data_IF_614427289479
#
_entry.id   IF_614427289479
#
_cell.length_a   1.000
_cell.length_b   1.000
_cell.length_c   1.000
_cell.angle_alpha   90.00
_cell.angle_beta   90.00
_cell.angle_gamma   90.00
#
_symmetry.space_group_name_H-M   'P 1'
#
loop_
_entity.id
_entity.type
_entity.pdbx_description
1 polymer ?
#
# COMPACT_ATOMS: atom_id res chain seq x y z
N UNK A 1 21.22 -55.60 34.46
CA UNK A 1 20.49 -54.25 35.11
C UNK A 1 20.92 -53.54 35.08
N UNK A 2 21.43 -52.39 33.46
CA UNK A 2 22.86 -51.16 34.44
C UNK A 2 21.75 -49.93 34.00
N UNK A 3 21.75 -48.87 35.01
CA UNK A 3 21.40 -47.79 35.26
C UNK A 3 21.93 -46.80 33.92
N UNK A 4 21.05 -45.93 33.38
CA UNK A 4 21.41 -45.31 31.85
C UNK A 4 21.49 -43.95 33.01
N UNK A 5 22.82 -43.33 32.58
CA UNK A 5 23.53 -41.87 33.11
C UNK A 5 22.67 -40.78 32.92
N UNK A 6 22.28 -39.89 34.12
CA UNK A 6 21.96 -38.63 34.05
C UNK A 6 21.98 -37.97 33.22
N UNK A 7 21.04 -37.03 32.23
CA UNK A 7 21.56 -35.86 30.99
C UNK A 7 22.00 -34.58 31.80
N UNK A 8 23.22 -34.01 31.21
CA UNK A 8 23.37 -32.99 31.62
C UNK A 8 22.64 -31.92 31.12
N UNK A 9 22.53 -30.83 32.12
CA UNK A 9 21.37 -29.54 31.51
C UNK A 9 21.86 -28.64 31.01
N UNK A 10 22.14 -28.27 30.02
CA UNK A 10 23.20 -27.07 29.62
C UNK A 10 21.54 -25.85 29.35
N UNK A 11 22.55 -25.10 30.67
CA UNK A 11 21.68 -23.83 30.73
C UNK A 11 22.25 -22.88 29.45
N UNK A 12 21.61 -21.92 29.07
CA UNK A 12 21.99 -21.10 28.22
C UNK A 12 22.52 -19.49 28.97
N UNK A 13 23.43 -18.70 29.12
CA UNK A 13 23.74 -17.52 29.65
C UNK A 13 23.22 -16.57 28.21
N UNK A 14 22.01 -16.08 28.73
CA UNK A 14 21.50 -14.52 27.95
C UNK A 14 22.92 -13.34 27.84
N UNK A 15 22.81 -13.39 26.36
CA UNK A 15 24.45 -12.78 25.92
C UNK A 15 24.22 -11.20 26.64
N UNK A 16 24.79 -10.49 26.81
CA UNK A 16 25.07 -9.09 27.72
C UNK A 16 24.86 -8.09 26.20
N UNK A 17 23.93 -7.16 26.15
CA UNK A 17 23.81 -6.28 25.84
C UNK A 17 24.84 -5.07 25.42
N UNK A 18 25.36 -4.34 24.33
CA UNK A 18 26.44 -3.30 24.52
C UNK A 18 25.86 -2.26 24.83
N UNK A 19 27.40 -1.10 25.11
CA UNK A 19 26.64 0.13 25.81
C UNK A 19 26.27 0.77 24.26
N UNK A 20 25.13 1.85 24.77
CA UNK A 20 24.84 3.09 24.11
C UNK A 20 25.54 3.72 24.16
N UNK A 21 26.13 4.41 22.46
CA UNK A 21 26.40 5.81 22.25
C UNK A 21 25.95 6.25 22.19
N UNK A 22 26.11 7.73 22.48
CA UNK A 22 25.69 9.14 22.62
C UNK A 22 25.80 9.63 21.39
N UNK A 23 24.15 9.78 20.66
CA UNK A 23 24.44 10.76 19.40
C UNK A 23 25.17 12.06 19.53
N UNK A 24 26.18 12.19 19.19
CA UNK A 24 26.31 13.74 19.08
C UNK A 24 25.99 14.63 17.82
N UNK A 25 24.94 15.25 17.71
CA UNK A 25 24.88 16.24 16.25
C UNK A 25 25.81 16.94 15.93
N UNK A 26 26.06 16.77 14.97
CA UNK A 26 27.05 18.60 14.45
C UNK A 26 25.89 19.64 13.83
N UNK A 27 26.19 20.42 14.62
CA UNK A 27 25.57 21.82 14.04
C UNK A 27 26.83 21.87 12.92
N UNK A 28 25.41 22.62 12.12
CA UNK A 28 26.17 23.19 10.38
C UNK A 28 25.53 24.52 10.10
N UNK A 29 26.57 25.55 10.55
CA UNK A 29 26.50 26.96 9.60
C UNK A 29 26.01 26.55 8.84
N UNK A 30 24.99 27.32 8.11
CA UNK A 30 24.65 27.55 6.65
C UNK A 30 24.77 29.04 6.72
N UNK A 31 25.89 29.62 5.55
CA UNK A 31 25.88 30.76 5.29
C UNK A 31 24.77 30.69 3.73
N UNK A 32 23.88 31.72 3.77
CA UNK A 32 23.21 31.78 2.60
C UNK A 32 23.85 32.82 1.52
N UNK A 33 24.07 32.66 -0.05
CA UNK A 33 24.61 33.93 -0.64
C UNK A 33 23.35 34.86 -0.92
N UNK A 34 23.08 36.50 -1.27
CA UNK A 34 22.77 36.73 -1.73
C UNK A 34 22.28 36.87 -3.37
N UNK A 35 20.80 37.50 -3.42
CA UNK A 35 20.39 37.42 -4.59
C UNK A 35 20.40 38.19 -5.11
N UNK A 36 20.60 38.14 -6.69
CA UNK A 36 21.08 39.00 -7.49
C UNK A 36 19.65 39.27 -8.05
N UNK A 37 19.61 40.96 -8.21
CA UNK A 37 18.66 41.16 -9.41
C UNK A 37 18.92 41.46 -11.01
N UNK A 38 17.80 40.83 -11.16
CA UNK A 38 17.99 41.30 -12.82
C UNK A 38 16.03 41.18 -13.14
N UNK A 39 16.40 42.59 -14.19
CA UNK A 39 15.60 43.54 -14.79
C UNK A 39 14.98 43.27 -16.35
N UNK A 40 13.41 43.42 -16.15
CA UNK A 40 12.87 43.18 -17.44
C UNK A 40 12.81 42.48 -18.58
N UNK A 41 11.48 42.29 -19.31
CA UNK A 41 11.47 41.41 -20.49
C UNK A 41 9.57 41.50 -20.58
N UNK A 42 9.59 42.28 -21.45
CA UNK A 42 8.01 42.44 -22.40
C UNK A 42 7.09 41.47 -22.28
N UNK A 43 5.66 42.29 -22.23
CA UNK A 43 4.59 41.53 -22.50
C UNK A 43 3.93 40.95 -23.68
N UNK A 44 3.52 40.18 -24.00
CA UNK A 44 2.73 39.78 -25.22
C UNK A 44 1.46 39.26 -24.51
N UNK A 45 0.42 39.41 -25.64
CA UNK A 45 -1.00 39.53 -24.69
C UNK A 45 -1.92 37.78 -24.11
N UNK A 46 -1.46 38.01 -23.59
CA UNK A 46 -2.21 36.43 -23.03
C UNK A 46 -3.82 36.59 -23.35
N UNK A 47 -4.05 35.31 -24.30
CA UNK A 47 -5.33 35.01 -24.62
C UNK A 47 -5.56 33.87 -23.18
N UNK A 48 -6.43 34.66 -22.76
CA UNK A 48 -7.63 34.06 -21.87
C UNK A 48 -8.50 33.07 -22.50
N UNK A 49 -8.15 31.91 -22.72
CA UNK A 49 -9.73 30.89 -22.98
C UNK A 49 -9.98 30.27 -22.01
N UNK A 50 -11.51 31.26 -21.80
CA UNK A 50 -12.45 30.80 -20.80
C UNK A 50 -13.09 29.84 -21.09
N UNK A 51 -12.81 28.54 -20.69
CA UNK A 51 -13.43 27.11 -20.62
C UNK A 51 -13.78 26.72 -19.31
N UNK A 52 -15.21 27.62 -19.70
CA UNK A 52 -16.49 27.55 -18.82
C UNK A 52 -16.81 26.17 -19.05
N UNK A 53 -16.06 25.13 -18.09
CA UNK A 53 -16.71 23.74 -19.01
C UNK A 53 -15.61 22.97 -17.49
N UNK A 54 -16.43 22.77 -16.21
CA UNK A 54 -16.72 21.74 -15.07
C UNK A 54 -15.96 20.40 -16.26
N UNK A 55 -14.64 19.59 -15.70
CA UNK A 55 -14.35 18.58 -17.22
C UNK A 55 -15.21 17.79 -16.21
N UNK A 56 -16.14 16.96 -17.27
CA UNK A 56 -16.36 16.00 -17.05
C UNK A 56 -15.25 14.93 -16.59
N UNK A 57 -15.64 14.24 -15.10
CA UNK A 57 -14.63 13.61 -14.73
C UNK A 57 -14.63 12.34 -14.99
N UNK A 58 -13.32 12.23 -16.07
CA UNK A 58 -13.18 11.28 -16.94
C UNK A 58 -13.18 10.00 -16.45
N UNK A 59 -13.85 8.33 -16.78
CA UNK A 59 -13.95 7.72 -15.99
C UNK A 59 -12.54 6.72 -16.20
N UNK A 60 -12.19 6.46 -14.77
CA UNK A 60 -10.78 5.66 -14.55
C UNK A 60 -11.29 4.65 -15.38
N UNK A 61 -10.22 4.01 -16.58
CA UNK A 61 -10.04 2.63 -16.92
C UNK A 61 -10.24 1.63 -15.81
N UNK A 62 -9.32 1.54 -15.18
CA UNK A 62 -9.59 0.72 -13.98
C UNK A 62 -9.81 1.35 -12.30
N UNK A 63 -10.76 0.29 -12.38
CA UNK A 63 -11.04 0.88 -10.97
C UNK A 63 -10.24 -0.06 -9.79
N UNK A 64 -9.65 0.73 -8.41
CA UNK A 64 -8.91 -0.17 -7.75
C UNK A 64 -10.19 -0.95 -6.92
N UNK A 65 -9.60 -2.11 -6.59
CA UNK A 65 -10.73 -3.36 -5.68
C UNK A 65 -10.18 -3.09 -4.50
N UNK A 66 -11.30 -3.45 -3.33
CA UNK A 66 -11.39 -3.72 -2.03
C UNK A 66 -11.24 -5.04 -1.80
N UNK A 67 -10.76 -5.63 -0.72
CA UNK A 67 -10.91 -7.20 -0.30
C UNK A 67 -12.86 -7.34 -0.48
N UNK A 68 -12.93 -8.61 -1.17
CA UNK A 68 -14.36 -8.89 -1.34
C UNK A 68 -14.86 -8.96 -0.18
N UNK A 69 -16.61 -9.01 0.15
CA UNK A 69 -17.27 -8.77 1.30
C UNK A 69 -16.91 -10.49 1.85
N UNK A 70 -17.13 -11.51 0.89
CA UNK A 70 -16.93 -12.66 1.53
C UNK A 70 -15.70 -12.79 2.23
N UNK A 71 -14.51 -12.60 1.88
CA UNK A 71 -13.21 -12.80 2.08
C UNK A 71 -13.28 -12.04 3.44
N UNK A 72 -14.04 -10.44 3.69
CA UNK A 72 -13.76 -9.90 4.62
C UNK A 72 -14.80 -10.65 5.87
N UNK A 73 -15.73 -11.12 5.84
CA UNK A 73 -16.27 -12.36 6.54
C UNK A 73 -15.46 -13.33 7.03
N UNK A 74 -14.65 -14.08 6.15
CA UNK A 74 -13.71 -14.73 6.72
C UNK A 74 -12.83 -14.23 7.87
N UNK A 75 -11.74 -12.59 7.29
CA UNK A 75 -10.79 -12.49 8.09
C UNK A 75 -10.73 -11.82 9.12
N UNK A 76 -12.27 -11.14 9.21
CA UNK A 76 -12.85 -11.49 10.76
C UNK A 76 -12.90 -12.06 11.78
N UNK A 77 -12.84 -13.02 11.75
CA UNK A 77 -13.13 -14.67 12.18
C UNK A 77 -11.55 -15.13 12.39
N UNK A 78 -10.96 -15.56 11.48
CA UNK A 78 -9.49 -16.00 11.09
C UNK A 78 -9.12 -15.55 10.20
N UNK A 79 -7.91 -14.60 10.21
CA UNK A 79 -7.08 -14.33 9.19
C UNK A 79 -6.01 -15.25 8.21
N UNK A 80 -5.28 -14.95 7.41
CA UNK A 80 -4.63 -16.05 6.47
C UNK A 80 -3.64 -16.05 7.08
N UNK A 81 -2.92 -16.10 8.16
CA UNK A 81 -2.32 -16.64 9.36
C UNK A 81 -2.66 -17.84 9.85
N UNK A 82 -3.80 -18.31 9.72
CA UNK A 82 -4.87 -19.13 10.74
C UNK A 82 -4.80 -18.41 12.37
N UNK A 83 -4.35 -16.96 12.45
CA UNK A 83 -4.91 -16.14 13.84
C UNK A 83 -6.01 -15.38 13.74
N UNK A 84 -6.90 -15.71 15.36
CA UNK A 84 -8.24 -15.03 15.12
C UNK A 84 -7.75 -13.79 15.02
N UNK A 85 -8.96 -12.52 14.95
CA UNK A 85 -9.27 -11.11 14.27
C UNK A 85 -9.07 -10.88 15.60
N UNK A 86 -8.05 -9.97 16.58
CA UNK A 86 -8.17 -9.05 17.42
C UNK A 86 -8.65 -7.71 17.09
N UNK A 87 -10.01 -7.10 17.18
CA UNK A 87 -10.34 -6.11 17.21
C UNK A 87 -9.88 -5.00 18.34
N UNK A 88 -9.47 -3.70 17.50
CA UNK A 88 -9.22 -2.33 18.73
C UNK A 88 -10.04 -1.45 17.77
N UNK A 89 -10.19 0.11 18.70
CA UNK A 89 -9.90 1.06 18.68
C UNK A 89 -8.70 1.70 17.98
N UNK A 90 -9.21 2.87 17.43
CA UNK A 90 -7.97 3.62 16.36
C UNK A 90 -8.22 5.13 16.46
N UNK A 91 -7.41 5.20 17.85
CA UNK A 91 -7.52 6.57 18.63
C UNK A 91 -7.05 7.64 17.45
N UNK A 92 -6.08 7.72 16.41
CA UNK A 92 -5.32 8.50 15.70
C UNK A 92 -6.30 8.64 14.49
N UNK A 93 -6.42 7.41 13.76
CA UNK A 93 -6.63 7.48 12.52
C UNK A 93 -6.07 7.17 11.82
N UNK A 94 -6.59 7.36 10.30
CA UNK A 94 -5.13 7.55 8.94
C UNK A 94 -4.68 6.33 8.74
N UNK A 95 -4.94 4.82 9.35
CA UNK A 95 -5.01 3.80 9.16
C UNK A 95 -5.21 3.38 7.68
N UNK A 96 -4.83 2.72 6.57
CA UNK A 96 -5.13 2.36 5.33
C UNK A 96 -5.85 1.65 5.30
N UNK A 97 -7.41 1.33 4.89
CA UNK A 97 -8.15 0.22 5.28
C UNK A 97 -8.80 -0.23 4.11
N UNK A 98 -8.61 -1.61 3.72
CA UNK A 98 -8.36 -2.56 2.80
C UNK A 98 -9.90 -2.82 2.49
N UNK A 99 -11.06 -2.56 3.23
CA UNK A 99 -12.63 -3.00 3.12
C UNK A 99 -13.27 -1.72 2.50
N UNK A 100 -12.99 -0.95 2.64
CA UNK A 100 -13.59 0.43 2.06
C UNK A 100 -12.47 1.60 1.27
N UNK A 101 -11.41 1.00 1.26
CA UNK A 101 -10.47 2.06 0.80
C UNK A 101 -10.06 3.39 1.28
N UNK A 102 -10.58 3.72 2.35
CA UNK A 102 -10.69 4.88 3.16
C UNK A 102 -9.63 4.17 4.12
N UNK A 103 -8.94 5.44 4.66
CA UNK A 103 -8.79 5.93 5.61
C UNK A 103 -8.98 5.73 7.18
N UNK A 104 -9.20 5.18 8.44
CA UNK A 104 -10.09 4.95 9.71
C UNK A 104 -9.96 6.49 9.54
N UNK A 105 -10.97 6.83 10.52
CA UNK A 105 -11.24 8.01 11.91
C UNK A 105 -11.01 7.89 13.03
N UNK A 106 -10.65 8.20 13.64
CA UNK A 106 -10.27 8.45 15.28
C UNK A 106 -11.65 7.64 15.78
N UNK A 107 -11.47 7.28 16.78
CA UNK A 107 -12.90 5.75 17.28
C UNK A 107 -13.10 5.11 16.46
N UNK A 108 -12.90 4.82 15.08
CA UNK A 108 -13.24 3.49 14.57
C UNK A 108 -12.76 2.23 14.98
N UNK A 109 -13.58 1.17 15.17
CA UNK A 109 -13.06 -0.22 15.43
C UNK A 109 -12.46 -1.01 14.08
N UNK A 110 -10.68 -1.08 14.55
CA UNK A 110 -10.69 -2.16 13.40
C UNK A 110 -9.73 -2.93 13.69
N UNK A 111 -9.04 -3.91 13.31
CA UNK A 111 -8.27 -4.95 13.17
C UNK A 111 -7.42 -4.98 12.15
N UNK A 112 -6.26 -5.53 12.41
CA UNK A 112 -4.54 -5.75 11.74
C UNK A 112 -4.73 -7.31 11.28
N UNK A 113 -5.24 -7.70 10.29
CA UNK A 113 -4.99 -9.34 9.41
C UNK A 113 -4.10 -9.54 8.81
N UNK A 114 -3.93 -10.73 8.62
CA UNK A 114 -2.82 -11.40 7.64
C UNK A 114 -3.57 -11.64 6.27
N UNK A 115 -3.31 -11.24 5.04
CA UNK A 115 -4.26 -10.87 4.41
C UNK A 115 -3.11 -11.23 2.53
N UNK A 116 -3.46 -12.16 2.16
CA UNK A 116 -2.86 -13.25 0.93
C UNK A 116 -3.97 -12.68 0.04
N UNK A 117 -3.17 -11.77 -0.88
CA UNK A 117 -4.26 -11.16 -1.82
C UNK A 117 -3.85 -12.45 -3.41
N UNK A 118 -2.82 -12.99 -3.65
CA UNK A 118 -3.02 -14.09 -4.76
C UNK A 118 -3.77 -15.40 -4.66
N UNK A 119 -3.77 -16.10 -3.21
CA UNK A 119 -4.68 -17.13 -2.84
C UNK A 119 -5.96 -16.30 -3.06
N UNK A 120 -6.48 -15.24 -3.27
CA UNK A 120 -7.77 -15.24 -3.28
C UNK A 120 -8.25 -15.30 -5.04
N UNK A 121 -6.62 -14.32 -5.63
CA UNK A 121 -7.13 -14.78 -6.96
C UNK A 121 -6.78 -16.03 -7.35
N UNK A 122 -6.17 -17.24 -6.83
CA UNK A 122 -6.22 -18.11 -7.16
C UNK A 122 -7.36 -18.70 -6.91
N UNK A 123 -8.08 -18.70 -5.94
CA UNK A 123 -9.32 -19.09 -5.79
C UNK A 123 -10.84 -18.88 -6.57
N UNK A 124 -10.39 -17.59 -6.60
CA UNK A 124 -10.96 -17.21 -8.59
C UNK A 124 -10.89 -17.78 -9.73
N UNK A 125 -9.77 -17.49 -10.04
CA UNK A 125 -8.89 -18.14 -11.01
C UNK A 125 -8.93 -19.81 -11.68
N UNK A 126 -8.35 -20.30 -10.41
CA UNK A 126 -8.12 -21.79 -10.67
C UNK A 126 -6.24 -21.56 -10.58
N UNK A 127 -5.98 -20.30 -10.37
CA UNK A 127 -4.66 -19.97 -10.53
C UNK A 127 -3.62 -21.23 -9.53
N UNK A 128 -2.16 -21.22 -9.59
CA UNK A 128 -1.59 -21.53 -8.76
C UNK A 128 -0.43 -20.69 -8.71
N UNK A 129 -0.08 -19.63 -8.17
CA UNK A 129 1.16 -18.49 -7.59
C UNK A 129 2.18 -18.90 -7.15
N UNK A 130 2.09 -20.42 -6.41
CA UNK A 130 3.44 -20.95 -6.03
C UNK A 130 4.13 -20.19 -4.74
N UNK A 131 5.39 -19.98 -4.74
CA UNK A 131 5.96 -18.94 -4.18
C UNK A 131 5.89 -17.92 -3.99
N UNK A 132 4.93 -17.43 -5.11
CA UNK A 132 4.62 -15.74 -4.50
C UNK A 132 3.16 -15.84 -4.01
N UNK A 133 2.46 -16.54 -3.72
CA UNK A 133 1.69 -16.29 -2.51
C UNK A 133 1.94 -15.64 -1.30
N UNK A 134 2.44 -14.54 -1.70
CA UNK A 134 2.65 -13.42 -1.01
C UNK A 134 1.67 -13.18 0.23
N UNK A 135 2.25 -13.13 1.98
CA UNK A 135 1.43 -12.66 2.79
C UNK A 135 1.61 -11.40 3.73
N UNK A 136 1.22 -10.92 3.75
CA UNK A 136 1.23 -9.82 4.75
C UNK A 136 0.16 -8.88 5.52
N UNK A 137 0.63 -7.82 6.23
CA UNK A 137 -0.53 -7.52 7.33
C UNK A 137 -1.32 -5.97 6.21
N UNK A 138 -2.60 -6.44 6.44
CA UNK A 138 -3.71 -5.23 5.85
C UNK A 138 -4.83 -4.36 7.30
N UNK A 139 -4.68 -3.15 7.66
CA UNK A 139 -6.06 -2.95 7.95
C UNK A 139 -7.71 -3.01 7.43
N UNK A 140 -8.43 -3.58 8.36
CA UNK A 140 -9.97 -3.88 7.66
C UNK A 140 -10.91 -3.16 8.83
N UNK A 141 -11.86 -2.74 8.87
CA UNK A 141 -12.78 -2.21 10.06
C UNK A 141 -13.30 -3.52 10.54
N UNK A 142 -13.35 -3.56 11.87
CA UNK A 142 -13.81 -4.93 12.77
C UNK A 142 -15.27 -5.53 12.25
N UNK A 143 -15.57 -4.83 11.94
CA UNK A 143 -17.37 -5.11 11.37
C UNK A 143 -17.67 -4.60 10.17
N UNK A 144 -18.79 -4.42 9.30
CA UNK A 144 -19.24 -4.67 8.07
C UNK A 144 -19.47 -2.84 8.16
N UNK A 145 -18.86 -2.52 7.10
CA UNK A 145 -18.45 -1.12 6.69
C UNK A 145 -19.33 -0.31 5.62
N UNK A 146 -20.08 -1.42 4.79
CA UNK A 146 -20.80 -0.89 3.88
C UNK A 146 -19.78 -1.08 1.99
N UNK A 147 -18.56 -0.73 1.97
CA UNK A 147 -17.61 -1.52 0.85
C UNK A 147 -17.10 0.42 1.08
N UNK A 148 -16.73 0.46 -0.54
CA UNK A 148 -15.61 2.19 -0.80
C UNK A 148 -16.81 2.73 -1.15
N UNK A 149 -17.40 4.44 -0.92
CA UNK A 149 -18.03 5.17 -1.07
C UNK A 149 -18.18 5.22 -2.61
N UNK A 150 -19.53 5.56 -2.66
CA UNK A 150 -19.85 5.39 -4.06
C UNK A 150 -19.64 6.23 -4.77
N UNK A 151 -18.85 7.34 -4.69
CA UNK A 151 -18.35 8.75 -5.57
C UNK A 151 -16.82 8.80 -5.40
N UNK A 152 -16.03 8.81 -6.00
CA UNK A 152 -14.38 9.57 -6.13
C UNK A 152 -13.64 9.31 -7.22
N UNK A 153 -13.38 10.33 -8.03
CA UNK A 153 -11.99 9.89 -8.85
C UNK A 153 -11.03 9.48 -8.63
N UNK A 154 -10.62 9.61 -7.16
CA UNK A 154 -9.60 9.63 -6.23
C UNK A 154 -9.13 8.40 -5.96
N UNK A 155 -7.75 8.09 -6.41
CA UNK A 155 -6.69 6.83 -6.35
C UNK A 155 -6.51 6.54 -4.53
N UNK A 156 -7.24 5.63 -4.14
CA UNK A 156 -7.02 5.60 -2.89
C UNK A 156 -5.48 5.55 -2.66
N UNK A 157 -5.10 6.44 -1.38
CA UNK A 157 -3.89 6.20 -0.71
C UNK A 157 -2.80 6.23 -1.63
N UNK A 158 -2.82 7.45 -2.86
CA UNK A 158 -2.14 7.60 -3.50
C UNK A 158 -1.87 9.30 -3.64
N UNK A 159 -1.12 9.74 -3.22
CA UNK A 159 -0.81 11.19 -3.19
C UNK A 159 0.69 11.78 -3.04
N UNK A 160 0.36 13.05 -2.89
CA UNK A 160 1.99 13.58 -3.48
C UNK A 160 3.11 13.36 -2.08
N UNK A 161 3.94 12.84 -2.56
CA UNK A 161 5.28 12.16 -1.61
C UNK A 161 4.76 10.78 -1.12
N UNK A 162 3.96 9.96 -2.05
CA UNK A 162 4.30 8.91 -1.56
C UNK A 162 5.04 7.85 -2.18
N UNK A 163 5.30 6.77 -2.29
CA UNK A 163 6.12 5.83 -2.53
C UNK A 163 4.97 4.45 -2.75
N UNK A 164 4.60 4.06 -3.95
CA UNK A 164 3.97 2.82 -4.35
C UNK A 164 4.68 1.93 -5.31
N UNK A 165 4.85 0.54 -5.42
CA UNK A 165 5.04 -0.46 -6.01
C UNK A 165 3.93 -0.61 -6.56
N UNK A 166 3.75 -1.12 -8.27
CA UNK A 166 2.98 -1.60 -9.01
C UNK A 166 3.74 -2.77 -9.26
N UNK A 167 3.45 -3.58 -8.44
CA UNK A 167 3.63 -5.23 -8.86
C UNK A 167 2.79 -6.14 -9.94
N UNK A 168 3.24 -6.61 -11.11
CA UNK A 168 2.40 -7.28 -12.29
C UNK A 168 2.42 -8.27 -12.11
N UNK A 169 1.28 -8.89 -12.40
CA UNK A 169 1.09 -9.98 -12.46
C UNK A 169 0.34 -10.87 -13.70
N UNK A 170 1.13 -12.35 -13.94
CA UNK A 170 0.30 -12.58 -14.92
C UNK A 170 -1.17 -13.42 -14.49
N UNK A 171 -1.89 -14.03 -15.17
CA UNK A 171 -3.18 -15.09 -15.23
C UNK A 171 -2.50 -16.28 -13.94
N UNK A 172 -1.33 -16.45 -13.94
CA UNK A 172 -1.11 -17.74 -12.74
C UNK A 172 -0.76 -16.87 -11.94
N UNK A 173 -0.97 -15.86 -11.49
CA UNK A 173 -0.01 -15.22 -10.07
C UNK A 173 1.35 -15.24 -10.16
N UNK A 174 1.85 -15.05 -11.31
CA UNK A 174 3.39 -15.02 -11.21
C UNK A 174 4.16 -13.56 -11.89
N UNK A 175 4.97 -12.82 -11.04
CA UNK A 175 5.45 -11.65 -11.38
C UNK A 175 5.73 -11.74 -12.61
N UNK A 176 5.69 -10.51 -13.07
CA UNK A 176 5.51 -9.90 -14.83
C UNK A 176 6.66 -8.57 -15.28
N UNK A 177 6.59 -8.20 -13.59
CA UNK A 177 7.29 -7.47 -14.14
C UNK A 177 6.94 -5.95 -12.44
N UNK A 178 7.74 -4.70 -12.21
CA UNK A 178 7.67 -4.13 -11.46
C UNK A 178 7.80 -2.68 -11.20
N UNK A 179 7.19 -1.96 -10.98
CA UNK A 179 7.61 0.14 -10.99
C UNK A 179 7.32 0.42 -9.78
N UNK A 180 8.71 1.10 -8.91
CA UNK A 180 8.44 2.26 -8.02
C UNK A 180 8.20 3.49 -9.03
N UNK A 181 6.83 4.20 -7.92
CA UNK A 181 6.83 5.32 -8.33
C UNK A 181 6.60 6.04 -7.26
N UNK A 182 7.49 6.78 -7.58
CA UNK A 182 7.12 8.53 -6.89
C UNK A 182 6.28 9.25 -7.17
N UNK A 183 5.08 9.53 -6.44
CA UNK A 183 4.18 10.26 -6.78
C UNK A 183 4.60 11.62 -6.23
N UNK A 184 4.91 12.63 -7.32
CA UNK A 184 5.48 14.10 -7.39
C UNK A 184 3.73 15.20 -7.11
N UNK A 185 3.87 16.01 -7.22
CA UNK A 185 2.70 17.08 -6.87
C UNK A 185 1.38 16.98 -7.81
N UNK A 186 1.64 15.87 -9.43
CA UNK A 186 0.38 15.72 -9.81
C UNK A 186 0.55 14.17 -10.04
N UNK A 187 -0.10 13.60 -8.44
CA UNK A 187 -0.52 12.03 -8.15
C UNK A 187 -1.22 11.17 -9.47
N UNK A 188 -2.14 11.93 -10.02
CA UNK A 188 -2.70 11.24 -11.12
C UNK A 188 -2.17 10.56 -12.51
N UNK A 189 -1.44 11.80 -12.57
CA UNK A 189 -0.23 11.65 -14.31
C UNK A 189 0.34 10.47 -14.19
N UNK A 190 1.04 10.57 -13.14
CA UNK A 190 2.35 9.20 -12.94
C UNK A 190 1.64 8.05 -12.80
N UNK A 191 0.67 8.35 -12.10
CA UNK A 191 0.16 6.63 -11.77
C UNK A 191 -0.94 5.95 -12.87
N UNK A 192 -1.56 6.87 -13.44
CA UNK A 192 -1.87 6.37 -14.81
C UNK A 192 -0.98 5.95 -15.76
N UNK A 193 0.01 6.25 -16.71
CA UNK A 193 0.76 6.18 -16.97
C UNK A 193 1.56 4.69 -16.90
N UNK A 194 1.80 4.87 -15.12
CA UNK A 194 2.37 3.45 -15.02
C UNK A 194 1.37 2.05 -14.94
N UNK A 195 0.30 2.59 -15.17
CA UNK A 195 -0.91 1.45 -14.98
C UNK A 195 -0.82 1.35 -16.96
N UNK A 196 -1.08 1.91 -17.33
CA UNK A 196 -0.83 1.71 -18.96
C UNK A 196 0.52 1.20 -19.64
N UNK A 197 1.04 1.56 -19.23
CA UNK A 197 2.28 0.61 -19.55
C UNK A 197 2.26 -0.51 -18.90
N UNK A 198 1.75 -0.62 -17.47
CA UNK A 198 1.73 -2.33 -17.53
C UNK A 198 0.76 -3.12 -17.92
N UNK A 199 -0.63 -2.55 -18.22
CA UNK A 199 -1.83 -3.24 -19.15
C UNK A 199 -1.21 -2.99 -20.39
N UNK A 200 -0.27 -2.55 -21.12
CA UNK A 200 0.10 -2.88 -22.42
C UNK A 200 1.34 -4.27 -22.53
N UNK A 201 1.38 -4.53 -21.64
CA UNK A 201 1.54 -6.20 -21.88
C UNK A 201 0.44 -6.89 -21.86
N UNK A 202 -0.33 -7.46 -22.87
CA UNK A 202 -1.37 -8.63 -22.93
C UNK A 202 -1.57 -9.66 -21.73
N UNK A 203 -0.17 -9.88 -21.35
CA UNK A 203 -0.17 -10.96 -20.03
C UNK A 203 -0.47 -10.78 -18.86
N UNK A 204 -0.20 -9.72 -18.94
CA UNK A 204 -0.41 -8.57 -17.05
C UNK A 204 -2.14 -8.96 -17.31
N UNK A 205 -2.60 -9.82 -16.02
CA UNK A 205 -3.84 -9.80 -15.88
C UNK A 205 -4.42 -8.81 -14.26
N UNK A 206 -3.52 -8.63 -13.14
CA UNK A 206 -3.58 -7.54 -12.28
C UNK A 206 -2.34 -7.04 -11.88
N UNK A 207 -2.60 -5.99 -11.33
CA UNK A 207 -1.62 -5.05 -10.68
C UNK A 207 -2.04 -5.06 -9.12
N UNK A 208 -0.84 -5.40 -8.48
CA UNK A 208 -0.86 -5.48 -6.84
C UNK A 208 -0.47 -3.36 -6.85
N UNK A 209 -0.50 -2.23 -6.15
CA UNK A 209 -0.26 -1.66 -5.25
C UNK A 209 0.04 -1.83 -4.10
N UNK A 210 1.32 -1.71 -3.65
CA UNK A 210 1.77 -1.73 -2.50
C UNK A 210 2.87 -0.38 -1.49
N UNK A 211 3.07 0.00 -0.66
CA UNK A 211 3.45 0.78 -0.10
C UNK A 211 4.70 0.36 -0.40
N UNK A 212 5.62 1.14 -0.69
CA UNK A 212 7.22 0.97 -0.90
C UNK A 212 7.71 0.76 0.70
N UNK A 213 7.46 1.74 1.29
CA UNK A 213 7.64 2.02 2.74
C UNK A 213 7.12 0.66 4.30
N UNK A 214 6.63 -0.27 3.48
CA UNK A 214 6.27 -1.24 4.53
C UNK A 214 6.07 -2.57 3.43
N UNK A 215 6.20 -2.84 2.39
CA UNK A 215 5.64 -3.79 1.69
C UNK A 215 4.04 -4.15 1.38
N UNK A 216 3.50 -3.71 2.59
CA UNK A 216 2.04 -4.04 2.51
C UNK A 216 0.74 -3.99 1.13
N UNK A 217 0.17 -4.32 1.04
CA UNK A 217 -0.84 -4.29 -0.31
C UNK A 217 -1.38 -3.69 0.42
N UNK A 218 -1.78 -2.36 -0.59
CA UNK A 218 -2.46 -1.51 -0.67
C UNK A 218 -4.25 -1.64 -1.48
N UNK A 219 -3.87 -2.80 -2.25
CA UNK A 219 -5.27 -2.84 -3.62
C UNK A 219 -4.58 -3.15 -4.50
N UNK A 220 -5.22 -3.71 -5.48
CA UNK A 220 -5.78 -4.17 -6.83
C UNK A 220 -6.61 -3.65 -7.62
N UNK A 221 -5.65 -3.44 -9.12
CA UNK A 221 -6.29 -3.45 -10.18
C UNK A 221 -6.49 -4.53 -11.32
N UNK A 222 -7.25 -4.88 -12.04
CA UNK A 222 -7.85 -5.88 -12.95
C UNK A 222 -7.44 -5.20 -14.20
N UNK A 223 -7.28 -6.10 -15.20
CA UNK A 223 -7.76 -5.69 -16.41
C UNK A 223 -8.76 -5.76 -17.21
#
# INVERSE_FOLDING_TARGET
MGSPPTAFEYSPRAPRAPPRRAYRSPERDVRYPPETRGTAGQAGPMTTTDTAGAPAVAARRHRPLPIEPAVLTLLRTTDDAGRPCLPYTDDEGGAPLRCCLRRSRPGESIALVSYAPLRRWAAESGADPGAYDEQGPVFVHAEECGGPPAAGPDLPFVHAGALRVLRRYDAKGRIRGGRLLELTDAPDGGFEQALEEAFADPAVALVHIRAAEYGCFLFELRR
#
